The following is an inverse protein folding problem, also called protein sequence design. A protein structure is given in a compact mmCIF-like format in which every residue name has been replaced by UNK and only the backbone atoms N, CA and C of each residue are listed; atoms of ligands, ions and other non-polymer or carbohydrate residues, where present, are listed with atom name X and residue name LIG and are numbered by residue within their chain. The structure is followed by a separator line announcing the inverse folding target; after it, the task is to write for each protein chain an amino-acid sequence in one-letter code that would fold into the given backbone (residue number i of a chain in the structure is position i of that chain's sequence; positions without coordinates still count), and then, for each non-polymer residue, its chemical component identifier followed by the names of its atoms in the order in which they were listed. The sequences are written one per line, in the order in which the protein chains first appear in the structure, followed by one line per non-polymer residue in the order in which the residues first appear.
data_IF_969969246003
#
_entry.id   IF_969969246003
#
_cell.length_a   1.000
_cell.length_b   1.000
_cell.length_c   1.000
_cell.angle_alpha   90.00
_cell.angle_beta   90.00
_cell.angle_gamma   90.00
#
_symmetry.space_group_name_H-M   'P 1'
#
loop_
_entity.id
_entity.type
_entity.pdbx_description
1 polymer ?
#
# COMPACT_ATOMS: atom_id res chain seq x y z
N UNK A 1 -16.71 -8.17 -14.08
CA UNK A 1 -16.03 -7.43 -14.73
C UNK A 1 -14.46 -7.68 -14.01
N UNK A 2 -13.75 -8.25 -14.45
CA UNK A 2 -12.12 -8.82 -13.63
C UNK A 2 -11.95 -7.16 -13.30
N UNK A 3 -11.34 -7.05 -12.25
CA UNK A 3 -10.58 -6.36 -11.27
C UNK A 3 -9.29 -5.63 -11.88
N UNK A 4 -8.86 -4.43 -11.75
CA UNK A 4 -7.77 -4.26 -12.96
C UNK A 4 -6.87 -4.77 -11.26
N UNK A 5 -5.96 -5.73 -11.38
CA UNK A 5 -4.92 -5.65 -10.15
C UNK A 5 -3.59 -4.76 -10.20
N UNK A 6 -2.94 -4.69 -11.61
CA UNK A 6 -2.07 -3.65 -11.42
C UNK A 6 -2.40 -2.51 -12.22
N UNK A 7 -2.05 -1.33 -11.31
CA UNK A 7 -2.38 -0.18 -11.57
C UNK A 7 -1.10 0.92 -11.64
N UNK A 8 -1.05 1.58 -12.85
CA UNK A 8 -0.31 2.91 -12.60
C UNK A 8 -0.45 4.01 -11.36
N UNK A 9 0.72 4.46 -11.02
CA UNK A 9 0.60 5.77 -9.92
C UNK A 9 -0.65 6.64 -10.34
N UNK A 10 -0.91 7.03 -11.64
CA UNK A 10 -1.82 8.02 -11.96
C UNK A 10 -3.87 7.36 -11.71
N UNK A 11 -3.61 5.81 -11.99
CA UNK A 11 -4.58 5.17 -11.70
C UNK A 11 -5.08 5.34 -10.52
N UNK A 12 -3.72 4.81 -9.52
CA UNK A 12 -4.47 4.36 -8.11
C UNK A 12 -4.39 6.20 -7.72
N UNK A 13 -4.13 6.87 -7.83
CA UNK A 13 -4.28 7.91 -7.49
C UNK A 13 -5.71 8.80 -7.67
N UNK A 14 -6.11 8.13 -9.28
CA UNK A 14 -7.59 8.27 -9.28
C UNK A 14 -8.47 7.54 -8.55
N UNK A 15 -7.73 6.33 -7.93
CA UNK A 15 -8.78 5.42 -7.64
C UNK A 15 -8.96 6.18 -5.80
N UNK A 16 -8.16 6.75 -5.49
CA UNK A 16 -8.04 6.73 -3.80
C UNK A 16 -8.14 8.62 -3.88
N UNK A 17 -8.83 9.23 -4.94
CA UNK A 17 -9.28 10.53 -5.17
C UNK A 17 -8.21 11.61 -4.69
N UNK A 18 -6.75 11.62 -5.17
CA UNK A 18 -5.67 12.18 -5.13
C UNK A 18 -5.02 12.67 -6.49
N UNK A 19 -4.47 13.84 -6.85
CA UNK A 19 -3.75 14.17 -7.70
C UNK A 19 -2.57 13.46 -7.75
N UNK A 20 -1.61 12.95 -8.92
CA UNK A 20 -0.78 11.95 -9.14
C UNK A 20 0.50 12.53 -8.57
N UNK A 21 0.89 13.71 -8.34
CA UNK A 21 1.36 14.20 -7.63
C UNK A 21 2.24 13.88 -6.34
N UNK A 22 0.86 14.43 -5.57
CA UNK A 22 0.36 14.02 -4.40
C UNK A 22 0.68 12.74 -4.00
N UNK A 23 -0.04 12.01 -4.38
CA UNK A 23 0.10 10.92 -4.07
C UNK A 23 1.90 10.14 -4.57
N UNK A 24 2.52 10.46 -5.94
CA UNK A 24 3.89 9.67 -5.73
C UNK A 24 4.57 10.58 -4.22
N UNK A 25 4.64 11.65 -4.01
CA UNK A 25 5.30 12.02 -2.73
C UNK A 25 4.50 11.33 -1.22
N UNK A 26 3.40 10.66 -1.09
CA UNK A 26 2.35 10.33 -0.03
C UNK A 26 3.10 8.79 -0.33
N UNK A 27 3.05 8.25 -1.59
CA UNK A 27 3.81 6.78 -1.43
C UNK A 27 5.25 6.67 -1.37
N UNK A 28 6.00 7.79 -1.49
CA UNK A 28 7.71 7.59 -1.18
C UNK A 28 7.64 7.70 0.51
N UNK A 29 6.66 8.42 1.14
CA UNK A 29 6.69 8.45 2.52
C UNK A 29 6.31 7.22 3.25
N UNK A 30 5.18 6.68 2.67
CA UNK A 30 4.60 5.51 3.04
C UNK A 30 4.99 4.46 2.84
N UNK A 31 5.87 4.13 1.85
CA UNK A 31 6.71 3.25 1.28
C UNK A 31 8.07 2.56 2.59
N UNK A 32 8.27 3.60 3.07
CA UNK A 32 9.45 3.56 4.15
C UNK A 32 8.22 2.85 5.81
N UNK A 33 7.06 2.87 5.63
CA UNK A 33 5.71 2.51 6.47
C UNK A 33 5.42 1.17 5.83
N UNK A 34 5.84 0.37 4.82
CA UNK A 34 5.80 -0.91 4.22
C UNK A 34 4.52 -0.60 3.23
N UNK A 35 4.52 0.66 2.80
CA UNK A 35 3.66 0.28 1.25
C UNK A 35 3.93 -0.19 0.13
N UNK A 36 3.42 -0.68 -0.50
CA UNK A 36 3.76 -1.51 -1.67
C UNK A 36 4.46 -1.04 -2.82
N UNK A 37 5.66 -1.52 -3.26
CA UNK A 37 6.82 -0.66 -4.41
C UNK A 37 6.16 -1.22 -5.27
N UNK A 38 6.31 -0.05 -6.92
CA UNK A 38 6.15 -0.65 -8.21
C UNK A 38 7.03 -1.68 -8.31
N UNK A 39 6.01 -2.68 -8.89
CA UNK A 39 6.63 -4.40 -9.25
C UNK A 39 7.90 -4.21 -10.72
N UNK A 40 8.95 -4.25 -11.04
CA UNK A 40 9.55 -4.28 -12.64
C UNK A 40 9.04 -5.47 -13.39
N UNK A 41 8.77 -6.16 -12.85
CA UNK A 41 8.06 -7.66 -14.28
C UNK A 41 6.84 -6.94 -14.23
N UNK A 42 5.74 -6.47 -13.58
CA UNK A 42 4.13 -6.24 -14.16
C UNK A 42 4.65 -4.56 -14.44
N UNK A 43 5.60 -4.24 -15.43
CA UNK A 43 6.13 -2.96 -15.63
C UNK A 43 6.01 -2.03 -14.84
N UNK A 44 6.69 -1.40 -13.65
CA UNK A 44 6.21 -0.73 -12.81
C UNK A 44 5.01 -0.40 -12.30
N UNK A 45 4.35 -1.53 -12.32
CA UNK A 45 3.04 -1.46 -11.26
C UNK A 45 3.16 -1.60 -10.09
N UNK A 46 2.19 -0.60 -9.30
CA UNK A 46 1.53 -1.46 -8.15
C UNK A 46 0.33 -2.18 -8.22
N UNK A 47 0.51 -3.09 -7.29
CA UNK A 47 -1.00 -4.39 -6.72
C UNK A 47 -1.87 -3.54 -6.18
N UNK A 48 -2.78 -3.21 -6.64
CA UNK A 48 -4.03 -2.55 -5.94
C UNK A 48 -4.44 -3.10 -5.11
N UNK A 49 -4.59 -4.45 -5.00
CA UNK A 49 -4.84 -5.06 -3.34
C UNK A 49 -4.10 -5.19 -2.34
N UNK A 50 -2.61 -5.06 -2.34
CA UNK A 50 -1.86 -4.73 -1.35
C UNK A 50 -1.93 -2.89 -1.21
N UNK A 51 -2.24 -2.33 -2.08
CA UNK A 51 -2.35 -0.65 -1.32
C UNK A 51 -3.83 -0.81 -0.78
N UNK A 52 -4.76 -1.45 -1.13
CA UNK A 52 -5.70 -1.63 -0.34
C UNK A 52 -5.77 -2.05 1.10
N UNK A 53 -5.24 -2.84 1.41
CA UNK A 53 -4.59 -3.81 2.52
C UNK A 53 -4.09 -2.95 3.37
N UNK A 54 -3.15 -2.43 2.87
CA UNK A 54 -2.44 -1.03 3.47
C UNK A 54 -2.86 0.20 3.99
N UNK A 55 -4.03 0.64 3.14
CA UNK A 55 -4.96 1.27 3.65
C UNK A 55 -6.23 1.11 4.82
N UNK A 56 -6.80 -0.01 3.99
CA UNK A 56 -7.51 -0.55 5.42
C UNK A 56 -6.90 -0.81 6.62
N UNK A 57 -5.69 -1.45 6.83
CA UNK A 57 -4.97 -1.71 8.16
C UNK A 57 -4.69 -0.19 8.82
N UNK A 58 -4.16 0.72 7.76
CA UNK A 58 -4.20 2.44 8.39
C UNK A 58 -5.22 2.68 9.00
N UNK A 59 -6.22 2.59 8.53
CA UNK A 59 -8.19 2.94 8.81
C UNK A 59 -8.98 2.29 9.81
N UNK A 60 -7.86 1.26 10.13
CA UNK A 60 -8.61 0.10 10.79
C UNK A 60 -10.01 -0.56 10.19
N UNK A 61 -10.08 -0.62 9.38
CA UNK A 61 -10.97 -1.53 8.21
C UNK A 61 -10.36 -2.74 7.88
N UNK A 62 -8.94 -2.83 8.36
CA UNK A 62 -8.07 -4.06 8.41
C UNK A 62 -8.96 -5.57 8.80
N UNK A 63 -10.32 -6.12 9.00
CA UNK A 63 -10.81 -6.95 9.45
C UNK A 63 -9.58 -8.26 9.77
N UNK A 64 -10.09 -8.49 11.69
CA UNK A 64 -9.42 -9.88 12.12
C UNK A 64 -8.51 -10.83 11.18
N UNK A 65 -8.10 -10.72 9.94
CA UNK A 65 -7.40 -12.18 9.24
C UNK A 65 -6.35 -11.34 9.53
N UNK A 66 -5.05 -11.87 9.84
CA UNK A 66 -3.60 -12.24 10.16
C UNK A 66 -3.01 -11.12 10.32
N UNK A 67 -2.77 -10.72 11.76
CA UNK A 67 -1.57 -10.53 12.19
C UNK A 67 -0.32 -11.25 11.11
N UNK A 68 -0.25 -10.62 10.52
CA UNK A 68 1.00 -10.84 9.19
C UNK A 68 1.75 -9.56 10.20
N UNK A 69 2.96 -9.90 10.88
CA UNK A 69 4.02 -9.41 11.31
C UNK A 69 4.31 -8.13 11.62
N UNK A 70 4.11 -7.16 12.43
CA UNK A 70 4.87 -6.31 12.77
C UNK A 70 6.08 -6.41 12.88
N UNK A 71 6.88 -6.17 12.03
CA UNK A 71 8.48 -6.07 12.61
C UNK A 71 8.71 -5.03 13.83
N UNK A 72 7.86 -5.36 14.66
CA UNK A 72 7.84 -4.48 16.10
C UNK A 72 9.02 -4.82 16.84
N UNK A 73 10.29 -3.99 16.62
CA UNK A 73 11.59 -5.00 17.07
C UNK A 73 11.05 -5.05 18.70
N UNK A 74 11.26 -6.18 19.23
CA UNK A 74 11.27 -6.50 20.77
C UNK A 74 12.22 -5.81 21.33
N UNK A 75 11.12 -5.17 21.71
CA UNK A 75 11.77 -4.19 23.29
C UNK A 75 11.78 -5.27 24.44
N UNK A 76 12.96 -5.49 24.50
CA UNK A 76 13.04 -6.66 26.15
C UNK A 76 13.74 -5.29 26.76
N UNK A 77 12.66 -5.01 27.47
CA UNK A 77 12.74 -4.47 29.05
C UNK A 77 12.72 -5.16 29.60
N UNK A 78 13.99 -5.45 30.77
CA UNK A 78 14.34 -6.03 31.63
C UNK A 78 13.59 -5.87 33.04
#
# INVERSE_FOLDING_TARGET
MPEKLFMTDAELAKAIGLPTDEFKATAIVLQRSGFPVPDPVFNNRRYWPAVKAYLDRRYGLGGQTEKLTNPDGQENWD
#
